data_IF_947667767835
#
_entry.id   IF_947667767835
#
_cell.length_a   1.000
_cell.length_b   1.000
_cell.length_c   1.000
_cell.angle_alpha   90.00
_cell.angle_beta   90.00
_cell.angle_gamma   90.00
#
_symmetry.space_group_name_H-M   'P 1'
#
loop_
_entity.id
_entity.type
_entity.pdbx_description
1 polymer ?
#
# COMPACT_ATOMS: atom_id res chain seq x y z
N UNK A 1 7.07 13.09 6.02
CA UNK A 1 6.46 13.10 4.64
C UNK A 1 7.25 12.45 3.68
N UNK A 2 9.33 12.92 3.57
CA UNK A 2 10.34 12.76 3.03
C UNK A 2 10.12 10.96 3.38
N UNK A 3 9.81 10.57 4.27
CA UNK A 3 10.08 9.40 4.71
C UNK A 3 9.13 8.28 4.17
N UNK A 4 8.24 8.75 3.53
CA UNK A 4 6.99 7.91 3.33
C UNK A 4 7.28 7.84 1.63
N UNK A 5 7.93 8.86 1.20
CA UNK A 5 8.14 8.90 -0.45
C UNK A 5 9.58 8.31 -0.73
N UNK A 6 9.98 8.03 0.16
CA UNK A 6 11.14 6.80 0.16
C UNK A 6 10.99 5.40 0.12
N UNK A 7 10.07 5.22 1.25
CA UNK A 7 8.99 3.78 1.05
C UNK A 7 9.62 2.82 -0.83
N UNK A 8 10.24 2.14 -0.95
CA UNK A 8 10.37 2.00 -2.97
C UNK A 8 8.61 1.15 -2.69
N UNK A 9 8.16 1.56 -3.92
CA UNK A 9 6.60 1.37 -4.52
C UNK A 9 7.02 -0.03 -4.44
N UNK A 10 7.81 -1.33 -4.17
CA UNK A 10 7.67 -2.68 -4.25
C UNK A 10 7.33 -3.01 -3.12
N UNK A 11 7.59 -2.43 -1.95
CA UNK A 11 6.76 -2.88 -0.39
C UNK A 11 5.53 -3.24 -0.13
N UNK A 12 4.61 -1.72 -0.86
CA UNK A 12 2.88 -2.23 -0.64
C UNK A 12 2.97 -3.41 -1.56
N UNK A 13 3.34 -2.86 -3.06
CA UNK A 13 2.93 -4.18 -4.19
C UNK A 13 3.39 -5.58 -3.41
N UNK A 14 4.30 -5.81 -2.76
CA UNK A 14 4.51 -7.29 -1.89
C UNK A 14 3.88 -7.40 -1.02
N UNK A 15 3.20 -6.42 -0.05
CA UNK A 15 1.96 -6.34 0.72
C UNK A 15 0.89 -7.08 0.12
N UNK A 16 0.60 -6.65 -0.79
CA UNK A 16 -0.84 -6.75 -1.39
C UNK A 16 -0.95 -8.64 -1.90
N UNK A 17 0.38 -8.55 -2.72
CA UNK A 17 0.57 -10.09 -2.93
C UNK A 17 0.96 -10.93 -1.91
N UNK A 18 1.30 -10.67 -0.69
CA UNK A 18 1.28 -11.42 0.21
C UNK A 18 0.53 -11.81 1.27
N UNK A 19 -1.06 -10.58 1.30
CA UNK A 19 -2.18 -10.82 2.15
C UNK A 19 -3.09 -11.64 1.01
N UNK A 20 -2.98 -11.73 -0.43
CA UNK A 20 -3.80 -12.51 -1.16
C UNK A 20 -3.24 -14.32 -1.18
N UNK A 21 -1.90 -14.22 -0.98
CA UNK A 21 -1.59 -15.21 -0.69
C UNK A 21 -1.68 -16.32 0.93
N UNK A 22 -1.85 -15.23 1.89
CA UNK A 22 -3.07 -15.39 2.70
C UNK A 22 -4.23 -15.59 2.93
N UNK A 23 -4.84 -15.22 2.09
CA UNK A 23 -6.19 -15.62 1.67
C UNK A 23 -6.29 -16.92 1.40
N UNK A 24 -5.53 -17.42 0.64
CA UNK A 24 -5.67 -18.48 0.02
C UNK A 24 -5.81 -19.37 0.80
N UNK A 25 -4.14 -19.51 1.60
CA UNK A 25 -4.23 -20.46 3.03
C UNK A 25 -5.20 -20.53 4.06
N UNK A 26 -5.60 -19.38 4.21
CA UNK A 26 -7.06 -19.06 5.02
C UNK A 26 -8.61 -19.42 4.69
N UNK A 27 -8.42 -19.38 3.35
CA UNK A 27 -9.68 -20.30 2.40
C UNK A 27 -9.78 -21.91 2.49
N UNK A 28 -8.50 -22.47 2.74
CA UNK A 28 -8.24 -24.04 2.69
C UNK A 28 -8.28 -24.17 4.23
N UNK A 29 -7.66 -23.43 5.22
CA UNK A 29 -8.14 -23.48 6.77
C UNK A 29 -9.03 -23.42 7.39
N UNK A 30 -10.25 -22.62 7.17
CA UNK A 30 -10.92 -21.67 7.63
C UNK A 30 -10.67 -20.81 8.65
N UNK A 31 -9.34 -20.41 9.14
CA UNK A 31 -8.54 -19.72 9.86
C UNK A 31 -9.12 -18.48 9.78
N UNK A 32 -9.54 -17.45 10.73
CA UNK A 32 -10.23 -16.38 11.11
C UNK A 32 -8.95 -15.46 11.22
N UNK A 33 -7.90 -15.62 11.94
CA UNK A 33 -6.75 -15.19 12.05
C UNK A 33 -5.82 -14.74 10.84
N UNK A 34 -5.83 -15.49 9.98
CA UNK A 34 -5.10 -15.55 9.08
C UNK A 34 -5.86 -14.41 7.92
N UNK A 35 -7.04 -14.14 8.09
CA UNK A 35 -8.60 -13.82 7.03
C UNK A 35 -7.60 -12.20 7.86
N UNK A 36 -7.92 -12.25 9.09
CA UNK A 36 -7.62 -10.64 9.89
C UNK A 36 -6.71 -10.32 9.54
N UNK A 37 -5.32 -11.18 9.14
CA UNK A 37 -3.63 -10.57 9.25
C UNK A 37 -3.30 -10.43 7.75
N UNK A 38 -4.22 -10.66 7.29
CA UNK A 38 -4.47 -10.48 5.47
C UNK A 38 -5.31 -9.55 4.95
N UNK A 39 -5.68 -9.49 6.02
CA UNK A 39 -6.75 -7.66 5.35
C UNK A 39 -5.99 -6.50 6.50
N UNK A 40 -5.74 -6.62 7.72
CA UNK A 40 -4.54 -5.55 7.93
C UNK A 40 -3.45 -5.11 6.98
N UNK A 41 -2.79 -6.54 6.37
CA UNK A 41 -1.70 -6.22 5.48
C UNK A 41 -2.11 -5.61 3.98
N UNK A 42 -3.18 -5.96 3.70
CA UNK A 42 -4.04 -5.37 2.13
C UNK A 42 -4.18 -3.99 2.62
N UNK A 43 -4.84 -3.80 3.58
CA UNK A 43 -5.12 -2.52 3.83
C UNK A 43 -4.16 -1.64 4.14
N UNK A 44 -3.34 -1.62 5.22
CA UNK A 44 -1.87 -0.79 5.03
C UNK A 44 -1.61 -0.55 4.05
N UNK A 45 -1.27 -1.91 2.84
CA UNK A 45 -0.31 -1.74 2.32
C UNK A 45 -1.23 -0.45 0.74
N UNK A 46 -2.19 -0.84 0.54
CA UNK A 46 -3.17 0.01 -0.55
C UNK A 46 -3.22 1.74 0.48
N UNK A 47 -3.22 1.92 1.58
CA UNK A 47 -3.27 3.39 2.26
C UNK A 47 -1.79 3.47 1.70
N UNK A 48 -0.51 2.98 2.08
CA UNK A 48 0.61 3.64 1.97
C UNK A 48 0.98 4.25 0.26
N UNK A 49 0.36 3.00 -0.77
CA UNK A 49 0.05 3.49 -1.85
C UNK A 49 -0.81 4.63 -2.34
N UNK A 50 -1.79 4.83 -1.69
CA UNK A 50 -2.49 5.73 -2.03
C UNK A 50 -1.98 7.50 -1.45
N UNK A 51 -1.66 7.22 -0.44
CA UNK A 51 -0.86 8.42 0.27
C UNK A 51 0.16 8.52 -0.96
N UNK A 52 1.08 8.11 -1.19
CA UNK A 52 2.37 8.24 -2.48
C UNK A 52 1.81 8.62 -3.28
N UNK A 53 0.80 8.20 -3.94
CA UNK A 53 0.12 8.92 -5.27
C UNK A 53 -0.58 10.51 -4.91
N UNK A 54 -1.16 10.57 -4.05
CA UNK A 54 -1.31 12.09 -3.59
C UNK A 54 -0.32 13.02 -3.45
N UNK A 55 0.47 12.47 -2.49
CA UNK A 55 2.14 13.56 -2.42
C UNK A 55 3.07 13.71 -3.92
N UNK A 56 2.71 12.64 -4.46
CA UNK A 56 3.46 13.15 -5.93
C UNK A 56 2.40 13.75 -6.71
N UNK A 57 0.76 13.65 -6.66
CA UNK A 57 -0.05 14.60 -7.59
C UNK A 57 0.37 15.66 -7.25
N UNK A 58 0.20 16.06 -5.93
CA UNK A 58 0.73 17.18 -5.17
C UNK A 58 2.32 17.82 -5.57
N UNK A 59 2.67 17.16 -5.39
CA UNK A 59 4.19 17.93 -5.87
C UNK A 59 4.20 18.12 -7.18
N UNK A 60 3.59 17.42 -8.13
CA UNK A 60 3.49 17.49 -9.62
C UNK A 60 2.94 19.12 -10.23
N UNK A 61 1.63 19.31 -9.13
CA UNK A 61 0.94 20.26 -9.33
C UNK A 61 1.46 21.14 -8.76
N UNK A 62 2.23 21.25 -7.86
CA UNK A 62 3.19 22.59 -7.05
C UNK A 62 3.89 22.57 -8.25
N UNK A 63 5.03 21.81 -8.88
CA UNK A 63 6.36 22.04 -9.44
C UNK A 63 5.51 22.64 -10.92
N UNK A 64 4.56 22.51 -11.60
CA UNK A 64 3.88 23.32 -12.41
C UNK A 64 3.07 24.97 -12.23
N UNK A 65 2.91 24.77 -11.24
CA UNK A 65 2.56 26.11 -10.28
C UNK A 65 3.85 27.15 -9.90
N UNK A 66 4.89 26.70 -9.72
CA UNK A 66 5.63 27.46 -9.07
C UNK A 66 6.96 27.61 -10.60
N UNK A 67 6.61 26.93 -11.45
CA UNK A 67 7.26 27.18 -12.91
C UNK A 67 6.59 28.91 -13.99
N UNK A 68 5.81 29.37 -12.88
CA UNK A 68 5.52 30.83 -13.24
C UNK A 68 6.18 31.80 -12.90
#
# INVERSE_FOLDING_TARGET
MKRLLNVPFIIPALGIIASFVLFIIAASSQDMTLIMTGLVILHLSVWIMAIKFFLTAIGFFSAILDSK
#
